data_IF_660763910827
#
_entry.id   IF_660763910827
#
_cell.length_a   1.000
_cell.length_b   1.000
_cell.length_c   1.000
_cell.angle_alpha   90.00
_cell.angle_beta   90.00
_cell.angle_gamma   90.00
#
_symmetry.space_group_name_H-M   'P 1'
#
loop_
_entity.id
_entity.type
_entity.pdbx_description
1 polymer ?
#
# COMPACT_ATOMS: atom_id res chain seq x y z
N UNK A 1 -4.56 29.86 -23.53
CA UNK A 1 -4.24 30.64 -22.70
C UNK A 1 -2.92 30.28 -22.20
N UNK A 2 -1.85 30.79 -22.33
CA UNK A 2 -0.48 30.84 -21.86
C UNK A 2 0.11 29.74 -21.49
N UNK A 3 0.70 28.46 -22.24
CA UNK A 3 1.51 27.65 -21.63
C UNK A 3 2.96 28.89 -21.05
N UNK A 4 3.10 29.28 -20.29
CA UNK A 4 4.37 29.68 -19.79
C UNK A 4 5.87 28.57 -19.70
N UNK A 5 6.10 28.23 -20.81
CA UNK A 5 7.61 27.91 -20.43
C UNK A 5 8.27 28.47 -19.38
N UNK A 6 8.45 27.44 -18.38
CA UNK A 6 9.76 27.58 -17.09
C UNK A 6 11.16 27.57 -18.18
N UNK A 7 11.22 28.39 -18.42
CA UNK A 7 12.58 28.73 -18.77
C UNK A 7 13.55 29.68 -16.89
N UNK A 8 14.13 28.20 -16.59
CA UNK A 8 14.68 28.76 -15.75
C UNK A 8 16.03 29.48 -15.71
N UNK A 9 15.98 31.23 -15.41
CA UNK A 9 17.04 31.06 -15.28
C UNK A 9 18.39 30.75 -15.29
N UNK A 10 19.82 30.39 -15.60
CA UNK A 10 20.65 30.34 -15.01
C UNK A 10 21.55 31.34 -14.69
N UNK A 11 21.50 31.73 -13.33
CA UNK A 11 22.65 33.05 -12.57
C UNK A 11 23.01 32.52 -11.68
N UNK A 12 24.29 32.65 -11.63
CA UNK A 12 25.74 32.35 -10.67
C UNK A 12 25.12 33.26 -9.69
N UNK A 13 25.15 33.28 -8.52
CA UNK A 13 25.95 34.11 -7.68
C UNK A 13 24.93 35.22 -6.41
N UNK A 14 24.27 35.11 -5.46
CA UNK A 14 24.22 36.07 -3.92
C UNK A 14 23.63 34.82 -3.38
N UNK A 15 24.49 34.40 -2.59
CA UNK A 15 23.89 33.01 -1.46
C UNK A 15 23.12 33.45 -0.12
N UNK A 16 21.99 34.55 -0.67
CA UNK A 16 20.55 34.44 0.23
C UNK A 16 19.36 34.92 -0.79
N UNK A 17 19.32 35.43 -1.93
CA UNK A 17 18.05 35.67 -2.81
C UNK A 17 17.81 34.64 -3.73
N UNK A 18 19.05 33.54 -4.27
CA UNK A 18 18.56 32.23 -4.76
C UNK A 18 17.94 31.27 -4.16
N UNK A 19 18.65 31.46 -2.65
CA UNK A 19 17.98 29.88 -2.02
C UNK A 19 16.08 30.39 -1.07
N UNK A 20 16.00 31.79 -1.12
CA UNK A 20 14.42 32.28 -1.10
C UNK A 20 14.00 31.87 -2.21
N UNK A 21 14.49 32.23 -3.34
CA UNK A 21 13.55 32.23 -4.46
C UNK A 21 13.11 30.99 -4.81
N UNK A 22 13.86 29.77 -4.78
CA UNK A 22 13.73 28.49 -4.76
C UNK A 22 12.62 28.10 -3.62
N UNK A 23 12.88 28.45 -2.03
CA UNK A 23 11.77 27.66 -1.27
C UNK A 23 10.66 28.65 -1.38
N UNK A 24 10.34 30.21 -2.15
CA UNK A 24 9.19 30.69 -2.81
C UNK A 24 8.36 29.79 -3.94
N UNK A 25 9.26 29.40 -4.66
CA UNK A 25 8.82 28.75 -5.57
C UNK A 25 8.07 27.09 -5.47
N UNK A 26 9.00 26.42 -4.32
CA UNK A 26 8.26 25.23 -3.83
C UNK A 26 7.17 25.12 -2.69
N UNK A 27 7.35 26.56 -2.40
CA UNK A 27 5.96 26.89 -1.37
C UNK A 27 4.75 27.25 -2.04
N UNK A 28 4.84 27.37 -3.79
CA UNK A 28 3.77 28.10 -4.61
C UNK A 28 3.32 26.33 -4.98
N UNK A 29 4.03 25.72 -4.85
CA UNK A 29 3.85 23.62 -5.59
C UNK A 29 2.93 23.66 -4.70
N UNK A 30 3.60 23.19 -2.92
CA UNK A 30 2.81 23.00 -2.34
C UNK A 30 1.77 23.37 -1.69
N UNK A 31 1.83 24.87 -1.75
CA UNK A 31 -0.03 25.42 -1.98
C UNK A 31 -0.95 25.09 -3.10
N UNK A 32 -0.50 24.88 -4.37
CA UNK A 32 -1.55 24.20 -5.07
C UNK A 32 -1.91 23.03 -5.57
N UNK A 33 -1.23 22.28 -4.48
CA UNK A 33 -1.44 20.88 -4.12
C UNK A 33 -2.87 20.46 -2.76
N UNK A 34 -2.72 21.33 -2.17
CA UNK A 34 -3.40 21.81 -0.93
C UNK A 34 -5.18 22.41 -1.71
N UNK A 35 -5.10 23.06 -2.52
CA UNK A 35 -6.32 23.61 -3.22
C UNK A 35 -7.48 23.05 -3.93
N UNK A 36 -8.73 23.10 -3.61
CA UNK A 36 -9.54 22.50 -4.52
C UNK A 36 -9.07 22.64 -6.41
N UNK A 37 -9.33 21.75 -7.31
CA UNK A 37 -10.11 20.30 -7.10
C UNK A 37 -9.07 18.70 -6.53
N UNK A 38 -7.54 19.41 -6.73
CA UNK A 38 -6.33 18.75 -6.16
C UNK A 38 -6.39 18.29 -4.73
N UNK A 39 -6.77 19.14 -3.93
CA UNK A 39 -6.87 18.72 -2.41
C UNK A 39 -7.40 17.63 -1.96
N UNK A 40 -8.50 16.92 -2.69
CA UNK A 40 -8.75 15.80 -2.28
C UNK A 40 -8.11 14.33 -2.53
N UNK A 41 -7.37 14.58 -3.68
CA UNK A 41 -6.43 13.62 -4.45
C UNK A 41 -5.60 13.43 -3.96
N UNK A 42 -4.71 14.73 -3.20
CA UNK A 42 -3.55 14.79 -2.31
C UNK A 42 -3.84 13.93 -0.75
N UNK A 43 -5.07 14.76 -0.45
CA UNK A 43 -5.40 13.89 1.22
C UNK A 43 -5.05 12.39 0.98
N UNK A 44 -6.58 11.63 -0.09
CA UNK A 44 -6.20 10.42 -0.28
C UNK A 44 -5.08 9.66 -0.94
N UNK A 45 -4.27 9.90 -1.67
CA UNK A 45 -2.77 9.51 -1.92
C UNK A 45 -2.20 9.23 -0.62
N UNK A 46 -2.14 10.72 -0.20
CA UNK A 46 -1.33 10.56 1.10
C UNK A 46 -1.58 9.20 2.68
N UNK A 47 -2.52 9.87 2.58
CA UNK A 47 -3.71 8.79 2.94
C UNK A 47 -3.63 7.09 2.98
N UNK A 48 -3.15 6.69 1.31
CA UNK A 48 -3.02 5.52 1.02
C UNK A 48 -1.65 5.20 1.12
N UNK A 49 -0.70 6.10 1.20
CA UNK A 49 1.01 6.26 1.49
C UNK A 49 1.39 5.70 2.78
N UNK A 50 0.36 6.74 3.30
CA UNK A 50 0.63 6.60 5.14
C UNK A 50 0.09 5.59 5.82
N UNK A 51 -1.18 4.59 5.40
CA UNK A 51 -1.29 3.53 5.86
C UNK A 51 -0.78 2.07 5.03
N UNK A 52 -0.26 2.63 3.88
CA UNK A 52 0.40 1.36 3.53
C UNK A 52 1.92 0.53 4.19
N UNK A 53 2.60 2.32 4.56
CA UNK A 53 3.80 2.38 5.16
C UNK A 53 3.93 2.05 6.20
N UNK A 54 2.83 2.33 7.13
CA UNK A 54 2.56 1.96 8.46
C UNK A 54 2.11 0.25 8.41
N UNK A 55 1.53 -0.17 7.52
CA UNK A 55 1.78 -1.61 7.40
C UNK A 55 2.66 -2.28 7.28
N UNK A 56 3.70 -1.99 6.24
CA UNK A 56 4.78 -2.04 5.92
C UNK A 56 5.76 -2.26 7.02
N UNK A 57 5.72 -1.39 7.11
CA UNK A 57 7.20 -0.92 8.61
C UNK A 57 6.88 -1.71 10.08
N UNK A 58 5.55 -1.56 9.99
CA UNK A 58 4.91 -2.11 11.75
C UNK A 58 5.14 -3.68 11.53
N UNK A 59 4.69 -4.40 10.95
CA UNK A 59 4.87 -5.82 10.74
C UNK A 59 6.31 -6.55 9.95
N UNK A 60 6.67 -5.50 9.01
CA UNK A 60 8.27 -5.94 8.70
C UNK A 60 8.93 -5.13 9.80
N UNK A 61 9.10 -4.90 10.88
CA UNK A 61 10.22 -4.49 12.00
C UNK A 61 9.64 -5.59 13.11
N UNK A 62 8.14 -5.74 13.46
CA UNK A 62 8.57 -6.96 14.32
C UNK A 62 8.17 -8.30 13.84
N UNK A 63 8.55 -8.59 12.35
CA UNK A 63 8.50 -9.78 11.79
C UNK A 63 9.83 -10.27 12.47
N UNK A 64 10.95 -10.16 12.41
CA UNK A 64 12.78 -10.42 13.08
C UNK A 64 12.25 -10.99 14.53
N UNK A 65 11.46 -10.20 15.13
CA UNK A 65 11.56 -9.72 16.53
C UNK A 65 10.63 -11.40 17.07
N UNK A 66 9.50 -11.62 16.30
CA UNK A 66 8.56 -12.87 16.41
C UNK A 66 9.38 -13.98 15.99
N UNK A 67 10.42 -14.44 14.80
CA UNK A 67 11.07 -15.25 14.93
C UNK A 67 12.09 -15.47 15.76
N UNK A 68 13.16 -14.56 16.74
CA UNK A 68 13.68 -14.24 17.69
C UNK A 68 12.87 -15.09 18.90
N UNK A 69 11.66 -14.77 18.89
CA UNK A 69 10.64 -15.39 20.05
C UNK A 69 10.32 -16.99 19.42
N UNK A 70 10.17 -17.37 18.56
CA UNK A 70 10.17 -18.19 18.33
C UNK A 70 11.03 -19.40 18.22
N UNK A 71 12.46 -18.96 18.04
CA UNK A 71 13.67 -19.72 17.95
C UNK A 71 14.15 -19.87 19.69
N UNK A 72 13.75 -18.74 20.46
CA UNK A 72 14.21 -19.17 21.95
C UNK A 72 12.78 -20.21 22.47
N UNK A 73 11.90 -19.91 21.97
CA UNK A 73 10.94 -21.22 22.66
C UNK A 73 11.63 -22.38 21.92
N UNK A 74 11.78 -22.69 20.75
CA UNK A 74 11.95 -24.07 20.20
C UNK A 74 13.39 -24.60 20.69
N UNK A 75 13.69 -23.93 21.15
CA UNK A 75 15.13 -24.28 21.69
C UNK A 75 15.04 -24.62 22.94
N UNK A 76 13.69 -24.11 23.97
CA UNK A 76 13.26 -24.68 25.29
C UNK A 76 12.29 -26.27 24.82
N UNK A 77 11.47 -26.00 23.95
CA UNK A 77 10.39 -26.96 24.08
C UNK A 77 10.52 -27.73 22.31
N UNK A 78 11.55 -28.59 21.76
CA UNK A 78 11.17 -28.58 20.62
C UNK A 78 10.11 -29.50 20.01
N UNK A 79 8.95 -29.98 20.92
CA UNK A 79 7.71 -30.85 20.32
C UNK A 79 6.79 -29.82 20.20
N UNK A 80 6.66 -28.63 20.90
CA UNK A 80 5.74 -27.64 21.23
C UNK A 80 5.02 -26.75 20.10
N UNK A 81 3.93 -26.43 19.51
CA UNK A 81 3.50 -25.53 19.06
C UNK A 81 2.31 -24.43 19.58
N UNK A 82 3.30 -23.44 18.98
CA UNK A 82 2.82 -22.31 19.79
C UNK A 82 2.41 -21.31 18.96
N UNK A 83 0.96 -20.50 19.44
CA UNK A 83 0.71 -19.28 18.36
C UNK A 83 1.17 -18.08 18.91
N UNK A 84 1.13 -17.31 18.30
CA UNK A 84 2.16 -16.09 17.70
C UNK A 84 1.98 -14.81 19.39
N UNK A 85 0.58 -14.92 19.56
CA UNK A 85 0.19 -14.59 20.81
C UNK A 85 0.31 -15.09 21.77
N UNK A 86 -0.31 -16.21 22.46
CA UNK A 86 0.63 -16.92 23.57
C UNK A 86 1.66 -16.75 23.89
N UNK A 87 3.22 -16.69 22.45
CA UNK A 87 4.63 -16.79 22.45
C UNK A 87 4.71 -15.01 23.34
N UNK A 88 3.81 -14.21 22.66
CA UNK A 88 4.17 -13.18 22.93
C UNK A 88 3.81 -12.70 24.50
N UNK A 89 3.03 -13.38 24.80
CA UNK A 89 2.31 -13.34 26.28
C UNK A 89 3.31 -14.09 27.10
N UNK A 90 4.03 -15.30 26.90
CA UNK A 90 4.92 -15.86 27.88
C UNK A 90 6.35 -14.96 28.03
N UNK A 91 6.58 -14.63 26.18
CA UNK A 91 7.71 -13.81 26.77
C UNK A 91 7.63 -12.28 27.18
N UNK A 92 6.77 -11.68 27.66
CA UNK A 92 6.33 -10.52 28.57
C UNK A 92 6.39 -10.69 29.78
N UNK A 93 5.67 -12.21 30.70
CA UNK A 93 6.18 -12.86 31.88
C UNK A 93 7.65 -13.07 32.02
N UNK A 94 8.05 -13.31 31.37
CA UNK A 94 9.65 -13.77 31.30
C UNK A 94 10.34 -12.08 31.41
N UNK A 95 10.16 -11.45 30.63
CA UNK A 95 10.93 -9.91 30.97
C UNK A 95 10.60 -9.66 31.86
N UNK A 96 9.35 -9.81 32.99
CA UNK A 96 9.23 -8.95 34.23
C UNK A 96 9.84 -9.93 35.32
N UNK A 97 10.08 -10.60 34.87
CA UNK A 97 10.65 -11.83 35.61
C UNK A 97 12.32 -11.05 35.99
N UNK A 98 12.59 -11.37 34.56
CA UNK A 98 14.42 -10.93 34.19
C UNK A 98 14.36 -9.97 34.78
N UNK A 99 13.62 -8.89 34.84
CA UNK A 99 13.83 -7.53 35.63
C UNK A 99 14.72 -7.76 36.83
N UNK A 100 14.33 -8.77 37.85
CA UNK A 100 14.51 -8.99 39.01
C UNK A 100 15.91 -9.48 39.37
N UNK A 101 16.33 -9.95 37.66
CA UNK A 101 17.61 -10.87 37.97
C UNK A 101 18.44 -10.63 36.65
N UNK A 102 19.43 -10.26 36.52
CA UNK A 102 20.74 -9.79 36.09
C UNK A 102 20.49 -9.75 34.76
N UNK A 103 21.11 -9.30 33.97
CA UNK A 103 21.47 -8.59 32.24
C UNK A 103 22.34 -9.78 31.75
N UNK A 104 22.39 -10.71 31.42
CA UNK A 104 22.49 -11.47 30.57
C UNK A 104 22.27 -11.15 29.20
N UNK A 105 23.20 -10.75 28.62
CA UNK A 105 23.17 -10.72 27.17
C UNK A 105 22.89 -11.36 26.23
N UNK A 106 21.42 -11.42 25.93
CA UNK A 106 20.15 -12.00 24.86
C UNK A 106 21.32 -12.45 23.82
N UNK A 107 21.76 -13.61 23.81
CA UNK A 107 22.18 -13.67 22.41
C UNK A 107 21.03 -14.19 21.18
N UNK A 108 21.21 -13.37 20.16
CA UNK A 108 20.48 -13.15 19.23
C UNK A 108 20.60 -14.27 17.90
N UNK A 109 19.17 -15.24 17.92
CA UNK A 109 20.22 -16.33 17.07
C UNK A 109 20.38 -16.23 15.60
N UNK A 110 21.34 -17.19 14.85
CA UNK A 110 21.33 -16.74 13.78
C UNK A 110 20.41 -16.61 12.65
N UNK A 111 19.14 -17.99 12.97
CA UNK A 111 18.45 -18.09 12.04
C UNK A 111 17.15 -17.13 11.68
N UNK A 112 17.27 -15.94 12.89
CA UNK A 112 16.20 -14.83 12.56
C UNK A 112 17.64 -14.27 11.50
N UNK A 113 18.24 -13.94 10.95
CA UNK A 113 18.97 -13.60 10.24
C UNK A 113 19.12 -13.98 8.83
N UNK A 114 19.02 -15.58 9.09
CA UNK A 114 18.46 -16.34 7.55
C UNK A 114 17.27 -16.05 7.04
N UNK A 115 16.26 -16.12 8.15
CA UNK A 115 14.92 -15.94 7.81
C UNK A 115 14.92 -14.47 7.39
N UNK A 116 14.95 -13.61 7.95
CA UNK A 116 15.52 -12.01 7.18
C UNK A 116 15.81 -11.83 5.77
N UNK A 117 17.07 -12.90 5.66
CA UNK A 117 17.68 -12.51 4.43
C UNK A 117 16.68 -13.04 3.02
N UNK A 118 16.00 -14.19 3.35
CA UNK A 118 15.21 -15.17 2.63
C UNK A 118 13.84 -14.31 2.58
N UNK A 119 13.12 -13.56 3.43
CA UNK A 119 12.04 -12.44 3.25
C UNK A 119 12.29 -11.48 2.63
N UNK A 120 13.96 -10.90 2.36
CA UNK A 120 14.07 -9.68 1.14
C UNK A 120 14.47 -10.08 -0.01
N UNK A 121 15.01 -11.51 -0.20
CA UNK A 121 15.27 -12.28 -1.25
C UNK A 121 13.61 -12.09 -2.38
N UNK A 122 13.02 -13.03 -1.56
CA UNK A 122 11.88 -12.96 -1.90
C UNK A 122 10.50 -11.70 -2.66
N UNK A 123 10.76 -10.54 -1.62
CA UNK A 123 10.34 -9.59 -1.68
C UNK A 123 10.81 -8.70 -2.86
N UNK A 124 12.67 -8.81 -3.30
CA UNK A 124 12.95 -8.59 -4.19
C UNK A 124 12.55 -9.49 -5.77
N UNK A 125 12.27 -10.54 -5.39
CA UNK A 125 11.50 -11.09 -6.69
C UNK A 125 10.20 -10.96 -6.88
N UNK A 126 9.83 -11.07 -5.78
CA UNK A 126 8.14 -10.50 -5.99
C UNK A 126 8.10 -8.82 -6.51
N UNK A 127 9.40 -7.67 -6.55
CA UNK A 127 9.07 -6.60 -6.85
C UNK A 127 9.19 -6.86 -8.09
N UNK A 128 10.07 -7.67 -8.81
CA UNK A 128 10.64 -7.93 -10.28
C UNK A 128 9.36 -8.40 -11.10
N UNK A 129 8.88 -9.81 -10.42
CA UNK A 129 7.92 -10.34 -11.13
C UNK A 129 6.39 -9.18 -11.46
N UNK A 130 6.26 -8.66 -10.01
CA UNK A 130 5.22 -7.25 -10.43
C UNK A 130 5.55 -6.61 -11.39
N UNK A 131 6.60 -6.17 -11.95
CA UNK A 131 7.69 -5.32 -12.79
C UNK A 131 6.85 -5.82 -14.02
N UNK A 132 7.15 -6.94 -14.31
CA UNK A 132 6.90 -7.89 -14.92
C UNK A 132 5.75 -8.21 -15.94
N UNK A 133 5.02 -8.28 -14.58
CA UNK A 133 3.10 -8.15 -14.59
C UNK A 133 2.74 -6.65 -14.98
N UNK A 134 3.07 -5.90 -15.00
CA UNK A 134 2.25 -4.48 -14.91
C UNK A 134 2.67 -3.94 -16.44
N UNK A 135 3.31 -4.84 -17.54
CA UNK A 135 2.97 -5.14 -18.49
C UNK A 135 1.59 -5.73 -19.36
N UNK A 136 1.06 -6.52 -18.39
CA UNK A 136 -0.10 -7.50 -18.36
C UNK A 136 -1.59 -6.73 -18.31
N UNK A 137 -0.98 -6.42 -16.59
CA UNK A 137 -2.20 -5.89 -16.05
C UNK A 137 -3.15 -4.64 -16.08
N UNK A 138 -3.94 -4.21 -16.17
CA UNK A 138 -4.25 -3.06 -16.16
C UNK A 138 -3.92 -2.11 -14.86
N UNK A 139 -2.71 -0.54 -14.61
CA UNK A 139 -2.35 -0.45 -13.27
C UNK A 139 -2.98 0.39 -12.39
N UNK A 140 -4.14 0.42 -12.20
CA UNK A 140 -5.25 0.41 -11.81
C UNK A 140 -5.68 -0.85 -10.75
N UNK A 141 -5.30 -2.22 -11.29
CA UNK A 141 -5.76 -3.14 -10.31
C UNK A 141 -5.02 -3.56 -10.03
N UNK A 142 -3.50 -3.61 -10.17
CA UNK A 142 -2.71 -4.28 -9.45
C UNK A 142 -2.84 -3.72 -8.17
N UNK A 143 -2.64 -2.60 -7.44
CA UNK A 143 -2.84 -2.41 -6.20
C UNK A 143 -4.22 -2.76 -5.45
N UNK A 144 -5.10 -3.05 -5.78
CA UNK A 144 -6.22 -3.37 -5.23
C UNK A 144 -6.04 -4.89 -5.25
N UNK A 145 -5.46 -5.89 -5.95
CA UNK A 145 -5.20 -7.21 -6.01
C UNK A 145 -4.48 -7.59 -4.95
N UNK A 146 -3.03 -6.70 -4.99
CA UNK A 146 -1.80 -6.75 -4.04
C UNK A 146 -2.21 -6.77 -2.51
N UNK A 147 -2.96 -5.30 -1.89
CA UNK A 147 -3.17 -4.88 -0.88
C UNK A 147 -4.18 -5.93 -0.05
N UNK A 148 -5.25 -6.67 -1.15
CA UNK A 148 -5.92 -7.60 -0.92
C UNK A 148 -5.05 -8.92 -0.09
N UNK A 149 -4.18 -9.62 -1.12
CA UNK A 149 -3.52 -10.38 -0.72
C UNK A 149 -2.82 -10.24 1.23
N UNK A 150 -2.09 -9.05 0.54
CA UNK A 150 -1.35 -8.59 1.92
C UNK A 150 -2.23 -8.41 3.36
N UNK A 151 -3.75 -8.03 3.23
CA UNK A 151 -4.44 -7.53 4.02
C UNK A 151 -5.30 -9.11 4.37
N UNK A 152 -5.37 -10.31 4.06
CA UNK A 152 -5.51 -11.74 4.33
C UNK A 152 -4.46 -12.27 4.85
N UNK A 153 -3.22 -12.16 4.16
CA UNK A 153 -2.05 -12.76 5.06
C UNK A 153 -1.69 -12.09 6.09
N UNK A 154 -2.29 -10.94 6.38
CA UNK A 154 -2.12 -10.22 7.77
C UNK A 154 -3.24 -10.42 8.73
N UNK A 155 -4.29 -11.05 8.45
CA UNK A 155 -5.31 -11.63 9.37
C UNK A 155 -4.76 -12.96 9.51
N UNK A 156 -4.39 -14.06 8.26
CA UNK A 156 -3.90 -15.62 8.73
C UNK A 156 -2.77 -15.72 9.79
N UNK A 157 -2.02 -14.30 10.00
CA UNK A 157 -0.88 -15.07 10.98
C UNK A 157 -1.00 -15.63 12.33
N UNK A 158 -2.44 -14.62 12.74
CA UNK A 158 -3.24 -14.89 14.18
C UNK A 158 -3.40 -16.06 14.03
N UNK A 159 -3.99 -16.88 13.00
CA UNK A 159 -4.18 -18.29 13.37
C UNK A 159 -2.64 -19.46 13.30
N UNK A 160 -1.93 -18.99 12.90
CA UNK A 160 -0.43 -19.70 12.78
C UNK A 160 0.43 -20.18 14.00
N UNK A 161 0.51 -21.76 13.81
CA UNK A 161 1.34 -21.81 15.36
C UNK A 161 2.57 -22.56 14.41
N UNK A 162 3.21 -22.24 13.35
CA UNK A 162 4.33 -23.33 12.83
C UNK A 162 5.14 -21.99 12.74
N UNK A 163 6.48 -21.91 12.92
CA UNK A 163 7.58 -21.64 12.29
C UNK A 163 7.28 -21.36 10.91
N UNK A 164 7.61 -22.14 10.34
CA UNK A 164 7.63 -22.50 8.68
C UNK A 164 6.32 -21.72 7.88
N UNK A 165 5.30 -21.76 8.47
CA UNK A 165 4.21 -21.53 8.19
C UNK A 165 3.82 -19.96 8.13
N UNK A 166 4.42 -19.45 9.56
CA UNK A 166 4.72 -17.94 9.94
C UNK A 166 5.43 -17.03 8.75
N UNK A 167 6.28 -18.09 8.28
CA UNK A 167 7.76 -17.61 7.47
C UNK A 167 7.06 -17.23 6.08
N UNK A 168 6.51 -18.94 5.89
CA UNK A 168 6.02 -18.08 3.89
C UNK A 168 4.91 -17.22 4.54
N UNK A 169 3.93 -17.11 5.11
CA UNK A 169 3.34 -15.59 5.11
C UNK A 169 3.24 -14.45 4.84
N UNK A 170 4.61 -14.25 6.13
CA UNK A 170 4.98 -13.24 6.20
C UNK A 170 5.98 -12.61 4.78
N UNK A 171 6.66 -14.03 3.83
CA UNK A 171 7.45 -13.77 2.88
C UNK A 171 5.81 -13.08 2.09
N UNK A 172 4.34 -13.39 1.77
CA UNK A 172 3.32 -13.35 0.93
C UNK A 172 2.97 -11.68 1.26
N UNK A 173 2.87 -11.43 2.92
CA UNK A 173 2.41 -10.34 3.11
C UNK A 173 3.41 -9.53 2.65
N UNK A 174 5.17 -9.18 2.99
CA UNK A 174 5.90 -8.20 2.66
C UNK A 174 6.31 -8.07 1.19
N UNK A 175 5.89 -9.10 0.66
CA UNK A 175 6.40 -9.16 -1.46
C UNK A 175 4.76 -8.24 -1.48
N UNK A 176 4.03 -8.97 -1.37
CA UNK A 176 2.37 -8.02 -1.79
C UNK A 176 2.17 -6.54 -1.15
N UNK A 177 2.75 -6.36 -0.52
CA UNK A 177 2.94 -4.83 1.02
C UNK A 177 4.10 -3.77 0.08
N UNK A 178 4.90 -4.59 -0.19
CA UNK A 178 6.48 -3.83 -1.18
C UNK A 178 5.70 -3.27 -2.31
N UNK A 179 5.25 -4.39 -3.26
CA UNK A 179 4.50 -4.20 -4.74
C UNK A 179 3.55 -3.37 -4.45
N UNK A 180 2.74 -2.96 -4.04
CA UNK A 180 1.64 -2.74 -3.74
C UNK A 180 1.98 -0.76 -3.25
N UNK A 181 3.08 -0.14 -2.69
CA UNK A 181 4.06 0.45 -2.10
C UNK A 181 4.54 1.06 -3.08
N UNK A 182 5.22 0.66 -4.53
CA UNK A 182 5.85 1.14 -5.71
C UNK A 182 4.76 1.19 -6.60
N UNK A 183 3.43 0.58 -6.50
CA UNK A 183 2.21 0.77 -7.55
C UNK A 183 1.77 1.99 -7.15
N UNK A 184 1.28 2.10 -5.84
CA UNK A 184 0.43 3.76 -5.46
C UNK A 184 1.47 4.52 -5.65
N UNK A 185 2.69 4.65 -5.45
CA UNK A 185 3.85 5.85 -5.90
C UNK A 185 3.74 5.82 -7.50
N UNK A 186 3.94 4.72 -8.34
CA UNK A 186 3.45 4.99 -9.69
C UNK A 186 2.41 5.82 -10.21
N UNK A 187 0.91 4.98 -9.04
CA UNK A 187 -0.28 6.28 -9.60
C UNK A 187 -0.21 7.26 -9.21
N UNK A 188 0.19 8.36 -8.44
CA UNK A 188 0.69 9.24 -7.76
C UNK A 188 1.13 10.12 -8.78
N UNK A 189 2.17 9.07 -9.36
CA UNK A 189 2.46 10.15 -10.20
C UNK A 189 1.88 10.10 -11.67
N UNK A 190 0.93 9.30 -12.10
CA UNK A 190 0.23 9.50 -13.35
C UNK A 190 -1.11 10.46 -12.83
N UNK A 191 -1.68 10.85 -12.03
CA UNK A 191 -2.48 11.82 -11.49
C UNK A 191 -2.08 12.98 -11.42
N UNK A 192 -0.42 12.96 -10.74
CA UNK A 192 -0.65 14.70 -10.35
C UNK A 192 -0.26 15.22 -12.01
N UNK A 193 0.13 16.65 -12.44
CA UNK A 193 0.03 17.13 -13.56
C UNK A 193 2.05 17.43 -13.28
N UNK A 194 2.48 17.49 -14.52
CA UNK A 194 3.81 17.28 -14.60
C UNK A 194 4.83 18.63 -13.73
N UNK A 195 4.08 19.64 -13.12
CA UNK A 195 4.59 20.64 -12.75
C UNK A 195 4.40 20.89 -11.34
N UNK A 196 3.79 19.80 -10.68
CA UNK A 196 3.58 19.56 -9.47
C UNK A 196 3.66 18.61 -8.74
N UNK A 197 3.74 17.27 -9.75
CA UNK A 197 4.02 15.75 -9.85
C UNK A 197 5.15 15.21 -8.53
N UNK A 198 6.42 16.21 -8.61
CA UNK A 198 7.20 16.01 -7.89
C UNK A 198 7.22 16.27 -6.26
N UNK A 199 6.29 17.47 -5.96
CA UNK A 199 6.21 17.78 -4.61
C UNK A 199 4.62 17.31 -3.93
N UNK A 200 3.98 16.22 -5.33
CA UNK A 200 2.90 15.16 -4.90
C UNK A 200 3.69 14.22 -4.32
N UNK A 201 4.40 14.03 -4.97
CA UNK A 201 5.13 12.51 -4.65
C UNK A 201 5.86 12.45 -3.26
N UNK A 202 6.93 13.89 -3.05
CA UNK A 202 7.45 14.17 -2.32
C UNK A 202 6.51 14.37 -0.46
N UNK A 203 5.41 14.65 -0.86
CA UNK A 203 4.29 14.98 -0.17
C UNK A 203 3.80 13.73 0.85
N UNK A 204 3.35 13.01 -0.59
CA UNK A 204 2.50 11.73 -0.18
C UNK A 204 3.85 10.44 0.34
N UNK A 205 5.12 10.71 -0.14
CA UNK A 205 6.24 9.61 0.75
C UNK A 205 6.13 10.28 2.30
N UNK A 206 6.51 11.85 2.47
CA UNK A 206 6.55 12.16 3.47
C UNK A 206 5.05 11.59 4.97
N UNK A 207 4.43 11.63 4.29
CA UNK A 207 2.75 11.39 5.06
C UNK A 207 3.35 9.67 5.39
N UNK A 208 3.63 8.94 4.32
CA UNK A 208 4.14 7.34 4.34
C UNK A 208 5.33 7.17 5.19
N UNK A 209 6.41 8.49 5.88
CA UNK A 209 7.34 8.17 6.44
C UNK A 209 6.64 8.18 8.08
N UNK A 210 5.91 8.96 7.98
CA UNK A 210 5.15 9.35 9.76
C UNK A 210 4.36 8.11 9.99
N UNK A 211 3.61 7.55 8.63
CA UNK A 211 2.95 6.19 9.20
C UNK A 211 4.10 5.22 9.59
N UNK A 212 5.36 5.31 9.40
CA UNK A 212 6.04 4.17 9.61
C UNK A 212 6.62 4.34 11.04
N UNK A 213 6.80 5.53 11.66
CA UNK A 213 7.26 6.23 12.91
C UNK A 213 5.92 5.86 13.84
N UNK A 214 4.86 6.28 13.31
CA UNK A 214 3.26 6.05 14.00
C UNK A 214 3.34 4.55 14.33
N UNK A 215 3.29 3.80 13.33
CA UNK A 215 3.26 2.10 13.49
C UNK A 215 4.61 1.48 14.55
N UNK A 216 5.56 1.63 14.44
CA UNK A 216 6.61 1.74 15.31
C UNK A 216 6.56 1.47 16.74
N UNK A 217 5.95 2.99 17.04
CA UNK A 217 5.73 3.60 18.12
C UNK A 217 4.09 2.71 18.94
N UNK A 218 3.44 2.37 18.37
CA UNK A 218 1.76 2.31 18.42
C UNK A 218 1.84 0.79 18.25
N UNK A 219 2.80 -0.31 17.64
CA UNK A 219 2.54 -1.30 17.63
C UNK A 219 3.82 -2.20 19.01
N UNK A 220 4.65 -1.22 19.50
CA UNK A 220 5.23 -1.56 20.74
C UNK A 220 4.57 -1.16 21.82
N UNK A 221 3.69 -0.45 22.01
CA UNK A 221 2.29 0.07 22.68
C UNK A 221 1.73 -0.98 22.99
N UNK A 222 0.63 -1.23 21.43
CA UNK A 222 -0.27 -1.90 21.41
C UNK A 222 0.19 -3.53 21.77
N UNK A 223 1.48 -3.93 21.70
CA UNK A 223 1.89 -5.50 21.90
C UNK A 223 1.97 -5.90 23.42
N UNK A 224 2.37 -4.77 23.97
CA UNK A 224 2.19 -5.19 25.67
C UNK A 224 0.56 -4.96 26.16
N UNK A 225 -0.49 -4.11 25.82
CA UNK A 225 -1.66 -4.57 26.12
C UNK A 225 -2.29 -5.71 25.74
N UNK A 226 -2.10 -5.93 24.19
CA UNK A 226 -3.33 -6.84 23.68
C UNK A 226 -2.20 -7.50 22.30
N UNK A 227 -2.03 -8.60 22.40
CA UNK A 227 -1.48 -8.86 21.11
C UNK A 227 -2.42 -8.95 19.72
N UNK A 228 -3.61 -9.38 20.18
CA UNK A 228 -4.60 -9.28 19.06
C UNK A 228 -4.76 -8.49 18.21
N UNK A 229 -5.22 -6.86 19.19
CA UNK A 229 -5.38 -5.45 18.20
C UNK A 229 -4.86 -5.27 17.55
N UNK A 230 -2.96 -5.00 17.43
CA UNK A 230 -1.91 -4.67 16.30
C UNK A 230 -2.41 -5.36 15.11
N UNK A 231 -2.54 -6.75 15.33
CA UNK A 231 -2.80 -7.97 13.85
C UNK A 231 -3.86 -7.68 13.37
N UNK A 232 -5.13 -7.20 13.94
CA UNK A 232 -6.30 -6.66 13.34
C UNK A 232 -6.31 -5.73 12.62
N UNK A 233 -6.00 -4.77 13.65
CA UNK A 233 -5.52 -3.41 13.09
C UNK A 233 -5.11 -3.22 11.81
N UNK A 234 -3.49 -3.55 11.57
CA UNK A 234 -2.88 -4.15 10.56
C UNK A 234 -3.58 -4.71 9.47
N UNK A 235 -4.66 -5.59 9.77
CA UNK A 235 -5.24 -6.27 8.47
C UNK A 235 -6.03 -5.09 7.43
N UNK A 236 -7.28 -4.52 8.76
CA UNK A 236 -8.01 -3.87 8.44
C UNK A 236 -7.51 -2.49 7.67
N UNK A 237 -6.33 -1.88 8.30
CA UNK A 237 -5.92 -0.65 7.25
C UNK A 237 -5.44 -0.87 6.41
N UNK A 238 -4.72 -2.27 5.77
CA UNK A 238 -4.38 -2.54 4.75
C UNK A 238 -5.11 -2.85 3.54
N UNK A 239 -6.38 -3.54 4.12
CA UNK A 239 -7.57 -3.63 3.44
C UNK A 239 -8.56 -2.89 2.89
N UNK A 240 -8.64 -1.81 3.68
CA UNK A 240 -9.13 0.17 3.45
C UNK A 240 -7.87 0.61 2.16
N UNK A 241 -6.78 0.20 2.44
CA UNK A 241 -6.02 1.05 1.08
C UNK A 241 -6.60 0.24 -0.33
N UNK A 242 -6.88 -1.19 -0.01
CA UNK A 242 -7.59 -1.79 -1.46
C UNK A 242 -8.88 -1.06 -1.84
N UNK A 243 -9.46 -1.19 -0.71
CA UNK A 243 -11.61 -0.74 -1.58
C UNK A 243 -10.99 1.43 -1.94
N UNK A 244 -10.08 1.84 -1.14
CA UNK A 244 -10.30 3.61 -1.38
C UNK A 244 -9.12 3.16 -2.66
N UNK A 245 -8.11 2.66 -3.05
CA UNK A 245 -7.54 2.75 -4.20
C UNK A 245 -8.10 2.22 -5.90
N UNK A 246 -9.00 1.51 -5.32
CA UNK A 246 -10.32 1.62 -6.12
C UNK A 246 -11.12 2.61 -6.98
N UNK A 247 -11.28 3.27 -5.76
CA UNK A 247 -11.81 4.69 -5.74
C UNK A 247 -10.84 5.66 -6.61
N UNK A 248 -9.97 5.32 -6.58
CA UNK A 248 -8.80 6.23 -7.77
C UNK A 248 -9.12 5.75 -8.92
N UNK A 249 -9.36 4.11 -9.61
CA UNK A 249 -9.30 3.68 -10.89
C UNK A 249 -10.79 4.15 -11.63
N UNK A 250 -12.04 4.40 -10.86
CA UNK A 250 -13.21 4.95 -11.45
C UNK A 250 -13.01 6.16 -11.25
N UNK A 251 -13.07 7.38 -11.91
CA UNK A 251 -12.99 8.61 -12.05
C UNK A 251 -15.04 8.40 -11.18
N UNK A 252 -15.31 9.09 -10.11
CA UNK A 252 -16.16 8.90 -9.74
C UNK A 252 -17.04 10.69 -10.62
N UNK A 253 -18.20 10.02 -10.79
CA UNK A 253 -18.99 11.39 -11.70
C UNK A 253 -18.94 12.62 -11.36
N UNK A 254 -17.67 13.44 -10.78
CA UNK A 254 -17.79 14.43 -10.03
C UNK A 254 -17.48 15.58 -11.46
N UNK A 255 -17.66 15.28 -12.50
CA UNK A 255 -17.70 16.27 -13.62
C UNK A 255 -19.25 16.51 -14.41
N UNK A 256 -20.33 16.18 -13.47
CA UNK A 256 -21.44 16.36 -14.16
C UNK A 256 -22.06 17.61 -13.87
N UNK A 257 -21.51 18.82 -13.14
CA UNK A 257 -21.88 20.03 -12.72
C UNK A 257 -21.06 21.29 -13.56
N UNK A 258 -19.87 21.02 -14.06
CA UNK A 258 -19.42 21.31 -15.07
C UNK A 258 -20.36 21.98 -16.35
N UNK A 259 -21.07 22.58 -17.00
CA UNK A 259 -21.37 22.86 -18.48
C UNK A 259 -20.37 22.44 -19.43
N UNK A 260 -20.61 21.84 -20.41
CA UNK A 260 -19.95 21.49 -21.66
C UNK A 260 -19.11 22.97 -22.36
N UNK A 261 -17.77 22.39 -22.07
CA UNK A 261 -16.71 22.60 -23.27
C UNK A 261 -16.66 21.76 -23.95
N UNK A 262 -16.63 22.09 -25.06
CA UNK A 262 -15.85 21.30 -26.19
C UNK A 262 -14.72 20.60 -26.31
N UNK A 263 -14.21 19.14 -26.70
CA UNK A 263 -12.49 19.15 -27.38
C UNK A 263 -13.20 17.73 -27.76
N UNK A 264 -13.14 17.54 -28.87
CA UNK A 264 -13.39 16.47 -29.50
C UNK A 264 -11.70 15.98 -29.71
N UNK A 265 -11.64 14.73 -29.20
CA UNK A 265 -10.85 13.78 -30.16
C UNK A 265 -10.28 11.96 -28.85
N UNK A 266 -10.98 11.44 -29.11
CA UNK A 266 -10.29 10.03 -29.49
C UNK A 266 -9.62 9.45 -27.68
N UNK A 267 -10.13 8.39 -27.36
CA UNK A 267 -9.75 6.92 -26.57
C UNK A 267 -10.85 6.19 -26.31
N UNK A 268 -11.11 5.10 -27.46
CA UNK A 268 -12.43 4.06 -26.75
C UNK A 268 -12.23 3.17 -25.63
N UNK A 269 -12.76 3.72 -24.55
CA UNK A 269 -12.45 2.84 -23.39
C UNK A 269 -13.79 1.54 -23.56
N UNK A 270 -13.09 0.22 -23.69
CA UNK A 270 -13.92 -0.79 -24.01
C UNK A 270 -14.27 -1.25 -22.51
N UNK A 271 -15.99 -0.87 -22.38
CA UNK A 271 -16.02 -1.36 -21.30
C UNK A 271 -16.77 -3.23 -20.99
N UNK A 272 -15.82 -3.20 -19.98
CA UNK A 272 -15.96 -4.91 -19.62
C UNK A 272 -17.26 -4.64 -18.80
N UNK A 273 -18.16 -5.39 -18.65
CA UNK A 273 -19.46 -5.50 -18.58
C UNK A 273 -19.32 -6.47 -17.22
N UNK A 274 -19.79 -6.30 -16.01
CA UNK A 274 -19.62 -7.10 -14.89
C UNK A 274 -21.04 -8.31 -15.19
N UNK A 275 -21.74 -8.62 -15.83
CA UNK A 275 -22.76 -8.80 -16.15
C UNK A 275 -23.10 -10.33 -17.04
N UNK A 276 -22.07 -11.26 -16.74
CA UNK A 276 -21.67 -12.36 -17.40
C UNK A 276 -21.78 -13.87 -16.08
N UNK A 277 -21.69 -13.49 -14.68
CA UNK A 277 -21.59 -14.72 -13.96
C UNK A 277 -22.81 -15.04 -12.95
N UNK A 278 -23.77 -14.86 -13.90
CA UNK A 278 -25.58 -15.17 -13.44
C UNK A 278 -26.36 -15.93 -14.22
N UNK A 279 -25.60 -16.21 -15.49
CA UNK A 279 -26.42 -17.41 -16.51
C UNK A 279 -26.22 -18.80 -16.94
N UNK A 280 -25.57 -19.03 -15.60
CA UNK A 280 -25.39 -20.52 -15.94
C UNK A 280 -26.59 -21.44 -15.16
N UNK A 281 -27.78 -21.18 -16.06
CA UNK A 281 -28.91 -22.19 -15.13
C UNK A 281 -29.30 -22.17 -16.57
N UNK A 282 -29.45 -23.65 -17.23
CA UNK A 282 -30.20 -24.08 -18.45
C UNK A 282 -30.12 -23.83 -19.80
N UNK A 283 -29.99 -24.92 -20.35
CA UNK A 283 -29.80 -24.99 -22.32
C UNK A 283 -31.68 -24.84 -23.00
N UNK A 284 -31.41 -24.26 -24.08
CA UNK A 284 -32.22 -24.78 -24.73
C UNK A 284 -32.61 -23.57 -25.68
N UNK A 285 -32.07 -23.51 -27.10
CA UNK A 285 -32.55 -23.44 -28.55
C UNK A 285 -33.01 -22.41 -28.78
N UNK A 286 -32.36 -22.37 -30.44
CA UNK A 286 -32.82 -20.86 -30.99
C UNK A 286 -33.84 -20.41 -32.11
N UNK A 287 -34.02 -19.47 -33.01
CA UNK A 287 -33.72 -18.88 -33.80
C UNK A 287 -34.64 -16.98 -33.84
N UNK A 288 -33.76 -16.51 -35.15
CA UNK A 288 -34.12 -16.02 -36.49
C UNK A 288 -35.34 -14.71 -35.72
N UNK A 289 -35.39 -14.03 -36.89
CA UNK A 289 -34.60 -12.92 -37.99
C UNK A 289 -35.10 -12.19 -37.95
N UNK A 290 -34.68 -10.82 -38.72
CA UNK A 290 -35.49 -9.76 -39.35
C UNK A 290 -36.34 -8.43 -39.08
N UNK A 291 -35.46 -7.28 -38.90
CA UNK A 291 -36.17 -6.72 -39.62
C UNK A 291 -35.91 -5.01 -39.23
N UNK A 292 -35.23 -4.12 -40.47
CA UNK A 292 -34.85 -2.77 -41.02
C UNK A 292 -35.65 -1.90 -40.28
N UNK A 293 -35.06 -0.46 -40.32
CA UNK A 293 -35.18 0.59 -40.72
C UNK A 293 -35.27 1.51 -39.56
N UNK A 294 -34.18 2.57 -39.62
CA UNK A 294 -34.70 4.18 -40.04
C UNK A 294 -34.67 5.39 -38.24
N UNK A 295 -33.80 5.37 -38.21
CA UNK A 295 -33.39 7.10 -37.96
C UNK A 295 -34.64 7.60 -38.06
N UNK A 296 -34.61 8.59 -36.36
CA UNK A 296 -35.05 10.06 -36.81
C UNK A 296 -34.68 10.95 -35.69
N UNK A 297 -33.97 11.90 -35.80
CA UNK A 297 -33.85 13.30 -34.78
C UNK A 297 -34.89 13.57 -34.20
N UNK A 298 -35.17 14.35 -33.12
CA UNK A 298 -35.13 15.76 -32.84
C UNK A 298 -34.74 15.57 -31.15
N UNK A 299 -34.08 16.42 -30.63
CA UNK A 299 -34.01 17.07 -29.24
C UNK A 299 -33.22 16.27 -28.19
#
# INVERSE_FOLDING_TARGET
MMVQYLKAPCSTSSDGSGLLFLLKAMWRQIKQLFVPPLLARTLLCSALLFTNMFGYFGLGLWLPEIFNRFEAFYSSHPNETVSVCELTNMSKKQAEISKLSDCSARSVDERVFINTMIIGAVCLLGNITSGLLAGHLQRNTMPVATMLLAGVSAATIYFLRSSLQNLIISCIFLSAISTGNFVLTSVVVDIFPTSIRAMAVCTAILAGRVGAIVSNLLLGHLLDISCEVPIFLLGFTVMYVSASSGHLAHPLPFLSIFPKFSLNHAFPVRSFNFHVLLSLVHPSCPWSSNSSSTLLFVL
#
